data_IF_332486448172
#
_entry.id   IF_332486448172
#
_cell.length_a   1.000
_cell.length_b   1.000
_cell.length_c   1.000
_cell.angle_alpha   90.00
_cell.angle_beta   90.00
_cell.angle_gamma   90.00
#
_symmetry.space_group_name_H-M   'P 1'
#
loop_
_entity.id
_entity.type
_entity.pdbx_description
1 polymer ?
#
# COMPACT_ATOMS: atom_id res chain seq x y z
N UNK A 1 9.06 55.61 52.77
CA UNK A 1 8.04 55.35 52.89
C UNK A 1 7.04 54.59 52.78
N UNK A 2 6.55 53.70 53.96
CA UNK A 2 6.06 52.65 53.60
C UNK A 2 4.68 52.73 54.15
N UNK A 3 3.92 52.45 53.31
CA UNK A 3 2.31 52.06 53.75
C UNK A 3 1.93 50.78 53.07
N UNK A 4 1.28 50.05 53.58
CA UNK A 4 0.99 48.53 53.90
C UNK A 4 -0.39 47.82 52.88
N UNK A 5 -0.11 46.79 53.00
CA UNK A 5 -1.12 45.61 52.32
C UNK A 5 -2.65 45.77 53.07
N UNK A 6 -3.67 45.69 51.87
CA UNK A 6 -5.36 45.81 51.89
C UNK A 6 -5.84 44.36 51.70
N UNK A 7 -6.04 43.79 52.69
CA UNK A 7 -6.67 42.06 52.11
C UNK A 7 -7.75 41.96 51.97
N UNK A 8 -8.31 41.16 50.56
CA UNK A 8 -9.71 40.33 50.98
C UNK A 8 -10.54 40.64 50.42
N UNK A 9 -11.09 39.91 49.37
CA UNK A 9 -12.22 39.21 49.36
C UNK A 9 -12.20 37.74 48.74
N UNK A 10 -13.53 36.86 48.80
CA UNK A 10 -12.95 35.37 48.81
C UNK A 10 -14.22 35.07 47.87
N UNK A 11 -13.87 33.41 47.22
CA UNK A 11 -14.37 32.40 47.03
C UNK A 11 -14.26 31.78 46.37
N UNK A 12 -12.87 30.85 47.29
CA UNK A 12 -12.93 29.48 46.73
C UNK A 12 -13.82 28.71 46.22
N UNK A 13 -14.12 28.66 45.44
CA UNK A 13 -15.57 27.42 45.28
C UNK A 13 -14.65 25.72 45.41
N UNK A 14 -15.67 25.32 46.40
CA UNK A 14 -15.37 23.67 46.31
C UNK A 14 -15.41 22.70 45.06
N UNK A 15 -14.21 22.46 44.98
CA UNK A 15 -14.21 21.33 44.37
C UNK A 15 -14.90 19.98 44.39
N UNK A 16 -15.91 19.81 43.85
CA UNK A 16 -17.05 18.69 44.45
C UNK A 16 -17.15 17.53 43.68
N UNK A 17 -15.81 17.05 42.79
CA UNK A 17 -16.08 16.13 42.11
C UNK A 17 -15.62 14.94 42.76
N UNK A 18 -16.23 13.68 42.75
CA UNK A 18 -15.84 12.32 43.34
C UNK A 18 -14.46 11.50 42.92
N UNK A 19 -13.65 10.57 43.67
CA UNK A 19 -12.55 9.82 42.66
C UNK A 19 -12.67 9.61 41.76
N UNK A 20 -12.08 8.59 40.61
CA UNK A 20 -11.89 7.75 39.61
C UNK A 20 -11.87 6.64 40.25
N UNK A 21 -13.47 6.37 39.80
CA UNK A 21 -13.72 4.74 40.00
C UNK A 21 -13.53 4.15 38.13
N UNK A 22 -12.09 3.43 38.03
CA UNK A 22 -12.06 2.38 37.03
C UNK A 22 -12.88 1.30 36.28
N UNK A 23 -13.75 1.53 35.27
CA UNK A 23 -14.18 0.44 34.79
C UNK A 23 -13.73 -0.65 34.38
N UNK A 24 -14.19 -2.06 35.17
CA UNK A 24 -13.35 -3.45 35.17
C UNK A 24 -13.76 -3.58 33.31
N UNK A 25 -12.59 -4.11 33.01
CA UNK A 25 -13.32 -4.80 31.39
C UNK A 25 -14.65 -5.33 31.32
N UNK A 26 -15.61 -4.66 30.44
CA UNK A 26 -16.97 -5.70 30.22
C UNK A 26 -16.70 -5.56 28.08
N UNK A 27 -15.67 -5.17 28.05
CA UNK A 27 -15.45 -5.00 26.42
C UNK A 27 -14.88 -5.58 25.80
N UNK A 28 -14.28 -6.50 26.00
CA UNK A 28 -13.26 -7.60 25.33
C UNK A 28 -14.37 -8.12 24.20
N UNK A 29 -15.16 -9.02 24.53
CA UNK A 29 -15.93 -9.43 23.43
C UNK A 29 -17.00 -8.60 21.77
N UNK A 30 -16.89 -7.41 21.87
CA UNK A 30 -16.96 -6.61 21.52
C UNK A 30 -15.99 -5.89 20.08
N UNK A 31 -14.70 -6.47 20.81
CA UNK A 31 -13.34 -6.35 19.97
C UNK A 31 -13.57 -6.99 19.05
N UNK A 32 -13.79 -8.40 18.42
CA UNK A 32 -14.15 -9.14 17.66
C UNK A 32 -15.53 -8.78 16.50
N UNK A 33 -16.05 -8.07 16.42
CA UNK A 33 -17.04 -7.39 15.55
C UNK A 33 -17.08 -6.15 15.14
N UNK A 34 -15.85 -5.22 15.45
CA UNK A 34 -15.93 -4.55 14.84
C UNK A 34 -15.11 -3.89 13.56
N UNK A 35 -15.56 -3.69 12.39
CA UNK A 35 -15.11 -3.51 11.50
C UNK A 35 -13.91 -2.50 11.68
N UNK A 36 -12.64 -2.16 11.05
CA UNK A 36 -11.61 -1.69 11.37
C UNK A 36 -11.80 -0.37 10.52
N UNK A 37 -12.40 0.56 11.50
CA UNK A 37 -12.18 1.82 10.61
C UNK A 37 -10.76 2.38 10.53
N UNK A 38 -10.72 2.76 9.20
CA UNK A 38 -8.96 3.35 9.20
C UNK A 38 -9.54 4.92 9.43
N UNK A 39 -8.37 4.72 10.54
CA UNK A 39 -8.09 5.83 11.60
C UNK A 39 -7.44 7.23 10.45
N UNK A 40 -8.16 7.44 9.47
CA UNK A 40 -8.06 9.13 8.88
C UNK A 40 -7.17 9.62 10.16
N UNK A 41 -5.90 9.89 9.23
CA UNK A 41 -5.19 10.65 10.19
C UNK A 41 -5.35 12.37 9.95
N UNK A 42 -5.91 13.11 10.63
CA UNK A 42 -6.51 14.44 10.60
C UNK A 42 -5.40 15.51 10.12
N UNK A 43 -5.68 15.82 8.97
CA UNK A 43 -4.82 17.05 8.50
C UNK A 43 -4.93 18.51 9.28
N UNK A 44 -4.51 19.59 9.17
CA UNK A 44 -4.18 20.64 9.99
C UNK A 44 -5.06 21.47 8.73
N UNK A 45 -5.46 22.41 9.56
CA UNK A 45 -6.49 23.19 8.51
C UNK A 45 -5.82 24.46 7.32
N UNK A 46 -6.36 24.19 6.66
CA UNK A 46 -6.07 24.89 5.20
C UNK A 46 -4.00 25.64 4.99
N UNK A 47 -3.53 24.79 5.29
CA UNK A 47 -2.31 25.11 4.00
C UNK A 47 -3.26 24.55 2.73
N UNK A 48 -2.96 25.23 1.47
CA UNK A 48 -2.92 25.26 0.55
C UNK A 48 -2.74 23.99 0.24
N UNK A 49 -3.21 22.64 0.26
CA UNK A 49 -2.15 21.48 0.01
C UNK A 49 -2.21 21.63 -1.67
N UNK A 50 -0.87 21.04 -2.09
CA UNK A 50 -1.02 20.92 -3.18
C UNK A 50 -1.62 19.51 -3.53
N UNK A 51 -2.80 19.67 -4.18
CA UNK A 51 -3.81 18.22 -4.40
C UNK A 51 -2.95 17.41 -4.98
N UNK A 52 -3.03 16.55 -4.04
CA UNK A 52 -2.13 15.17 -4.61
C UNK A 52 -2.66 15.03 -5.89
N UNK A 53 -1.54 15.29 -7.25
CA UNK A 53 -2.55 15.64 -7.99
C UNK A 53 -3.43 13.92 -8.79
N UNK A 54 -4.80 13.95 -9.01
CA UNK A 54 -5.99 13.37 -8.13
C UNK A 54 -5.11 11.53 -9.18
N UNK A 55 -4.77 11.10 -8.18
CA UNK A 55 -4.04 10.14 -8.52
C UNK A 55 -5.34 9.39 -9.64
N UNK A 56 -5.05 9.52 -10.86
CA UNK A 56 -5.90 9.26 -11.87
C UNK A 56 -5.85 7.88 -12.03
N UNK A 57 -7.08 7.09 -11.42
CA UNK A 57 -7.29 5.69 -11.45
C UNK A 57 -7.49 5.39 -12.61
N UNK A 58 -6.28 4.61 -13.31
CA UNK A 58 -6.00 4.27 -14.67
C UNK A 58 -8.03 3.73 -15.07
N UNK A 59 -8.53 3.93 -16.53
CA UNK A 59 -9.53 3.76 -16.70
C UNK A 59 -9.51 2.04 -16.93
N UNK A 60 -10.57 1.47 -16.92
CA UNK A 60 -10.86 -0.26 -17.63
C UNK A 60 -10.15 -0.32 -19.48
N UNK A 61 -10.43 1.18 -20.01
CA UNK A 61 -9.83 0.88 -21.43
C UNK A 61 -8.30 1.07 -21.50
N UNK A 62 -7.88 1.76 -20.32
CA UNK A 62 -6.42 1.71 -20.12
C UNK A 62 -5.97 0.84 -20.35
N UNK A 63 -6.26 -0.32 -19.28
CA UNK A 63 -5.89 -1.50 -18.69
C UNK A 63 -6.22 -2.53 -20.08
N UNK A 64 -7.33 -2.43 -20.58
CA UNK A 64 -7.57 -3.62 -21.71
C UNK A 64 -6.33 -3.00 -22.70
N UNK A 65 -5.86 -1.79 -23.10
CA UNK A 65 -5.23 -1.46 -24.00
C UNK A 65 -3.37 -2.43 -23.28
N UNK A 66 -3.41 -1.96 -22.07
CA UNK A 66 -1.80 -2.28 -21.70
C UNK A 66 -1.75 -3.83 -21.89
N UNK A 67 -3.33 -4.63 -21.33
CA UNK A 67 -2.78 -6.23 -21.45
C UNK A 67 -2.76 -6.43 -23.34
N UNK A 68 -3.44 -5.71 -23.82
CA UNK A 68 -3.61 -6.22 -25.40
C UNK A 68 -2.13 -5.66 -25.84
N UNK A 69 -1.29 -5.14 -25.72
CA UNK A 69 0.12 -4.41 -26.08
C UNK A 69 1.11 -5.56 -25.34
N UNK A 70 0.80 -6.40 -24.41
CA UNK A 70 1.66 -7.09 -23.66
C UNK A 70 1.28 -8.53 -24.43
N UNK A 71 0.35 -8.85 -25.04
CA UNK A 71 -0.19 -10.31 -25.54
C UNK A 71 0.42 -10.10 -26.90
N UNK A 72 1.68 -9.38 -27.43
CA UNK A 72 2.31 -9.24 -28.31
C UNK A 72 3.61 -9.41 -27.67
N UNK A 73 4.19 -10.46 -27.90
CA UNK A 73 5.65 -11.27 -27.38
C UNK A 73 6.95 -9.79 -27.64
N UNK A 74 7.21 -9.45 -28.58
CA UNK A 74 8.43 -8.10 -28.71
C UNK A 74 7.71 -6.67 -28.40
N UNK A 75 6.28 -6.57 -29.10
CA UNK A 75 6.00 -5.09 -28.55
C UNK A 75 5.66 -5.16 -27.03
N UNK A 76 5.03 -6.07 -26.88
CA UNK A 76 4.70 -6.38 -25.51
C UNK A 76 6.13 -6.44 -23.92
N UNK A 77 7.15 -6.46 -24.51
CA UNK A 77 8.20 -6.61 -23.98
C UNK A 77 8.87 -5.14 -23.97
N UNK A 78 8.50 -4.91 -25.06
CA UNK A 78 9.16 -2.93 -24.76
C UNK A 78 8.37 -2.25 -24.29
N UNK A 79 6.96 -2.47 -24.13
CA UNK A 79 5.80 -1.30 -23.22
C UNK A 79 5.86 -1.93 -21.91
N UNK A 80 6.26 -3.15 -21.48
CA UNK A 80 6.67 -3.36 -20.05
C UNK A 80 7.74 -2.42 -19.64
N UNK A 81 8.91 -2.66 -20.28
CA UNK A 81 10.28 -1.67 -20.06
C UNK A 81 9.61 -0.24 -19.95
N UNK A 82 9.10 0.32 -20.98
CA UNK A 82 8.82 1.57 -21.04
C UNK A 82 8.06 1.98 -19.52
N UNK A 83 6.77 0.95 -19.15
CA UNK A 83 5.90 1.39 -18.13
C UNK A 83 6.69 0.74 -16.93
N UNK A 84 7.63 -0.21 -16.66
CA UNK A 84 7.98 -0.04 -15.65
C UNK A 84 9.41 0.77 -15.09
N UNK A 85 9.39 1.87 -16.37
CA UNK A 85 11.00 2.45 -15.71
C UNK A 85 10.52 3.99 -15.98
N UNK A 86 9.58 4.08 -16.94
CA UNK A 86 8.77 5.59 -17.52
C UNK A 86 8.60 6.69 -16.41
N UNK A 87 8.34 7.53 -16.90
CA UNK A 87 8.48 8.80 -15.42
C UNK A 87 6.74 9.44 -15.82
N UNK A 88 6.55 9.17 -16.34
CA UNK A 88 4.59 9.48 -17.21
C UNK A 88 3.77 9.05 -16.73
N UNK A 89 3.96 7.09 -16.32
CA UNK A 89 3.07 6.49 -15.70
C UNK A 89 2.29 6.47 -14.58
N UNK A 90 1.10 5.67 -14.04
CA UNK A 90 0.37 5.72 -13.25
C UNK A 90 1.61 4.71 -11.80
N UNK A 91 1.31 4.78 -10.77
CA UNK A 91 2.14 3.78 -9.68
C UNK A 91 1.49 2.47 -9.58
N UNK A 92 0.82 2.46 -10.10
CA UNK A 92 -0.13 1.20 -10.26
C UNK A 92 0.73 0.85 -11.40
N UNK A 93 0.31 0.98 -12.26
CA UNK A 93 1.03 0.54 -13.92
C UNK A 93 2.28 -0.11 -13.52
N UNK A 94 3.23 0.98 -12.99
CA UNK A 94 4.54 0.92 -13.10
C UNK A 94 4.96 -0.45 -11.95
N UNK A 95 3.87 -0.82 -10.84
CA UNK A 95 4.32 -1.93 -10.31
C UNK A 95 4.02 -3.37 -10.69
N UNK A 96 2.72 -3.13 -11.83
CA UNK A 96 2.28 -4.04 -12.49
C UNK A 96 3.52 -4.80 -13.62
N UNK A 97 3.55 -3.44 -14.03
CA UNK A 97 4.83 -3.88 -15.68
C UNK A 97 6.00 -4.64 -14.48
N UNK A 98 6.57 -4.01 -13.75
CA UNK A 98 7.79 -4.66 -12.58
C UNK A 98 7.40 -6.55 -12.36
N UNK A 99 6.57 -6.59 -11.94
CA UNK A 99 5.64 -7.90 -11.19
C UNK A 99 5.81 -8.61 -12.50
N UNK A 100 5.26 -8.08 -13.92
CA UNK A 100 5.06 -8.95 -14.63
C UNK A 100 6.24 -9.40 -15.31
N UNK A 101 7.54 -8.70 -15.21
CA UNK A 101 8.85 -8.80 -15.44
C UNK A 101 9.64 -9.94 -14.91
N UNK A 102 9.10 -9.73 -13.21
CA UNK A 102 9.84 -11.04 -12.60
C UNK A 102 9.25 -12.10 -13.19
N UNK A 103 7.70 -12.51 -13.13
CA UNK A 103 7.17 -13.16 -13.56
C UNK A 103 7.76 -13.40 -14.94
N UNK A 104 7.68 -13.11 -15.95
CA UNK A 104 8.68 -13.28 -17.19
C UNK A 104 10.05 -14.18 -16.98
N UNK A 105 11.02 -13.11 -15.81
CA UNK A 105 12.16 -13.98 -15.58
C UNK A 105 11.56 -15.97 -14.79
N UNK A 106 10.45 -15.41 -13.80
CA UNK A 106 10.53 -16.84 -13.39
C UNK A 106 9.97 -17.92 -14.34
N UNK A 107 9.28 -17.83 -15.45
CA UNK A 107 8.43 -18.29 -16.50
C UNK A 107 10.26 -19.04 -17.41
N UNK A 108 10.54 -18.03 -17.55
CA UNK A 108 12.41 -18.42 -18.65
C UNK A 108 12.94 -19.70 -18.07
N UNK A 109 13.57 -19.21 -16.45
CA UNK A 109 14.19 -19.79 -15.64
C UNK A 109 13.53 -21.19 -15.44
N UNK A 110 11.98 -21.46 -15.06
CA UNK A 110 11.51 -22.79 -15.21
C UNK A 110 11.73 -23.62 -16.83
N UNK A 111 11.30 -22.92 -17.51
CA UNK A 111 11.42 -23.66 -19.23
C UNK A 111 12.72 -23.87 -19.49
N UNK A 112 13.80 -23.18 -19.18
CA UNK A 112 15.49 -24.05 -18.83
C UNK A 112 15.71 -25.11 -18.01
N UNK A 113 15.12 -25.30 -16.76
CA UNK A 113 15.26 -26.51 -15.76
C UNK A 113 14.93 -27.86 -16.51
N UNK A 114 13.20 -27.99 -17.27
CA UNK A 114 12.56 -28.60 -17.66
C UNK A 114 13.32 -28.79 -18.87
N UNK A 115 14.07 -27.75 -19.70
CA UNK A 115 14.05 -28.45 -20.79
C UNK A 115 15.82 -29.25 -20.81
N UNK A 116 16.67 -28.57 -20.05
CA UNK A 116 17.59 -29.57 -19.59
C UNK A 116 17.05 -31.04 -19.07
N UNK A 117 16.16 -31.08 -18.06
CA UNK A 117 15.64 -32.48 -17.30
C UNK A 117 16.16 -33.05 -18.53
N UNK A 118 14.69 -32.65 -19.16
CA UNK A 118 14.13 -33.92 -20.50
C UNK A 118 14.91 -33.59 -21.70
N UNK A 119 15.61 -32.76 -22.17
CA UNK A 119 16.61 -33.35 -22.96
C UNK A 119 17.78 -34.07 -22.34
N UNK A 120 18.10 -34.10 -21.26
CA UNK A 120 19.44 -35.25 -20.67
C UNK A 120 18.60 -36.25 -20.77
N UNK A 121 17.33 -36.18 -20.30
CA UNK A 121 16.77 -37.87 -19.62
C UNK A 121 16.11 -38.70 -21.82
N UNK A 122 15.91 -37.48 -22.61
CA UNK A 122 15.14 -38.35 -23.90
C UNK A 122 17.33 -38.51 -24.63
N UNK A 123 18.19 -37.62 -24.48
CA UNK A 123 19.41 -37.75 -25.31
C UNK A 123 20.31 -39.12 -24.16
N UNK A 124 19.85 -39.72 -23.32
CA UNK A 124 20.13 -40.88 -22.40
C UNK A 124 19.50 -42.32 -22.58
N UNK A 125 18.02 -41.71 -23.24
CA UNK A 125 16.81 -42.60 -23.87
C UNK A 125 17.48 -43.01 -25.15
N UNK A 126 17.54 -42.21 -25.88
CA UNK A 126 18.11 -42.60 -27.14
C UNK A 126 20.01 -43.26 -27.08
N UNK A 127 20.23 -43.02 -26.74
CA UNK A 127 21.78 -43.36 -26.75
C UNK A 127 22.10 -44.58 -25.95
N UNK A 128 20.76 -45.85 -25.53
CA UNK A 128 21.02 -46.77 -24.87
C UNK A 128 20.01 -48.16 -25.90
N UNK A 129 19.79 -47.50 -26.92
CA UNK A 129 18.94 -48.02 -28.04
C UNK A 129 20.04 -48.00 -29.12
#
# INVERSE_FOLDING_TARGET
MSTPVQPGNTSRTPDNTPPATTPRDTNMLDQWNTPATPTYRQTPPYATQPTPPASSTDSIGAWMLALLLTGIPVVGLIYILVVAFGASTSLARKNWARAMLAWRIIIIVLFLIVLIATGGAIGSFMRNY
#
